data_IF_817036763460
#
_entry.id   IF_817036763460
#
_cell.length_a   1.000
_cell.length_b   1.000
_cell.length_c   1.000
_cell.angle_alpha   90.00
_cell.angle_beta   90.00
_cell.angle_gamma   90.00
#
_symmetry.space_group_name_H-M   'P 1'
#
loop_
_entity.id
_entity.type
_entity.pdbx_description
1 polymer ?
#
# COMPACT_ATOMS: atom_id res chain seq x y z
N UNK A 1 -9.29 17.35 36.05
CA UNK A 1 -10.75 17.24 35.84
C UNK A 1 -11.18 16.42 34.32
N UNK A 2 -11.21 15.19 35.00
CA UNK A 2 -11.85 14.34 34.63
C UNK A 2 -12.61 14.45 33.19
N UNK A 3 -12.31 13.90 32.20
CA UNK A 3 -13.33 13.36 31.21
C UNK A 3 -12.56 12.43 29.81
N UNK A 4 -12.11 11.44 30.23
CA UNK A 4 -12.02 10.14 29.02
C UNK A 4 -11.42 8.88 29.41
N UNK A 5 -11.64 8.53 30.83
CA UNK A 5 -12.01 7.27 30.46
C UNK A 5 -12.73 5.57 30.05
N UNK A 6 -13.69 6.56 29.59
CA UNK A 6 -14.40 5.83 29.17
C UNK A 6 -14.45 4.99 27.96
N UNK A 7 -13.61 5.41 26.95
CA UNK A 7 -13.27 4.96 24.99
C UNK A 7 -12.52 3.65 24.96
N UNK A 8 -12.08 3.18 25.71
CA UNK A 8 -10.88 1.86 25.73
C UNK A 8 -11.74 0.82 25.25
N UNK A 9 -13.16 0.34 25.96
CA UNK A 9 -14.23 -1.04 25.47
C UNK A 9 -14.97 -0.83 23.90
N UNK A 10 -15.29 0.88 23.91
CA UNK A 10 -16.20 1.23 22.53
C UNK A 10 -15.43 0.59 21.28
N UNK A 11 -13.68 0.79 21.36
CA UNK A 11 -13.12 1.25 20.19
C UNK A 11 -13.01 -0.40 19.60
N UNK A 12 -12.96 -1.48 20.73
CA UNK A 12 -12.91 -2.76 19.81
C UNK A 12 -13.94 -3.50 19.39
N UNK A 13 -14.98 -3.17 20.26
CA UNK A 13 -16.59 -3.10 19.77
C UNK A 13 -16.69 -2.32 18.15
N UNK A 14 -16.05 -1.33 18.24
CA UNK A 14 -16.50 -1.00 16.73
C UNK A 14 -16.12 -1.20 15.36
N UNK A 15 -14.84 -2.07 16.03
CA UNK A 15 -13.79 -2.73 15.07
C UNK A 15 -13.82 -4.11 14.45
N UNK A 16 -14.75 -5.10 15.24
CA UNK A 16 -15.45 -6.11 15.29
C UNK A 16 -16.69 -6.67 15.31
N UNK A 17 -17.48 -5.45 15.84
CA UNK A 17 -18.86 -6.10 16.29
C UNK A 17 -19.31 -5.79 14.75
N UNK A 18 -20.23 -7.07 13.96
CA UNK A 18 -21.33 -7.11 13.42
C UNK A 18 -22.85 -6.54 14.03
N UNK A 19 -23.43 -5.38 13.38
CA UNK A 19 -24.46 -4.79 13.69
C UNK A 19 -25.73 -5.84 13.19
N UNK A 20 -26.04 -6.81 14.26
CA UNK A 20 -27.32 -7.17 14.31
C UNK A 20 -28.40 -6.07 14.23
N UNK A 21 -28.77 -5.58 13.40
CA UNK A 21 -30.08 -5.05 13.66
C UNK A 21 -30.54 -4.28 11.99
N UNK A 22 -30.77 -4.83 11.50
CA UNK A 22 -31.60 -4.08 10.24
C UNK A 22 -32.16 -5.29 9.27
N UNK A 23 -32.81 -6.09 8.98
CA UNK A 23 -33.14 -7.07 7.97
C UNK A 23 -33.81 -6.18 6.79
N UNK A 24 -33.40 -5.68 5.50
CA UNK A 24 -34.56 -5.26 4.69
C UNK A 24 -35.50 -6.26 4.41
N UNK A 25 -36.83 -5.58 4.52
CA UNK A 25 -37.95 -6.30 3.78
C UNK A 25 -37.63 -6.78 2.32
N UNK A 26 -37.00 -7.66 2.19
CA UNK A 26 -37.38 -8.73 0.61
C UNK A 26 -38.34 -8.26 -0.44
N UNK A 27 -38.42 -7.11 -1.04
CA UNK A 27 -38.77 -7.08 -2.36
C UNK A 27 -38.86 -8.36 -2.92
N UNK A 28 -39.82 -9.10 -2.89
CA UNK A 28 -39.95 -10.24 -4.03
C UNK A 28 -40.00 -9.69 -5.28
N UNK A 29 -38.67 -9.71 -6.34
CA UNK A 29 -38.56 -9.47 -7.63
C UNK A 29 -40.05 -10.34 -8.06
N UNK A 30 -40.41 -9.67 -9.04
CA UNK A 30 -41.62 -10.07 -9.77
C UNK A 30 -40.43 -11.28 -11.01
N UNK A 31 -41.35 -12.31 -11.18
CA UNK A 31 -40.61 -13.86 -11.70
C UNK A 31 -39.90 -13.56 -13.12
N UNK A 32 -38.31 -13.13 -12.74
CA UNK A 32 -37.69 -12.68 -13.98
C UNK A 32 -38.25 -14.35 -14.27
N UNK A 33 -38.66 -14.24 -15.80
CA UNK A 33 -38.83 -15.80 -16.68
C UNK A 33 -37.56 -16.18 -16.73
N UNK A 34 -37.48 -17.22 -16.14
CA UNK A 34 -36.11 -17.90 -15.86
C UNK A 34 -35.64 -18.19 -17.64
N UNK A 35 -35.09 -17.65 -18.19
CA UNK A 35 -34.14 -18.25 -19.35
C UNK A 35 -33.86 -19.62 -19.52
N UNK A 36 -34.50 -20.31 -20.35
CA UNK A 36 -34.47 -21.93 -20.87
C UNK A 36 -32.98 -22.32 -20.04
N UNK A 37 -32.57 -22.62 -19.19
CA UNK A 37 -31.11 -23.83 -18.55
C UNK A 37 -30.63 -24.22 -19.87
N UNK A 38 -30.02 -23.33 -20.64
CA UNK A 38 -28.92 -24.10 -21.62
C UNK A 38 -27.89 -24.40 -20.76
N UNK A 39 -27.36 -25.59 -20.95
CA UNK A 39 -26.04 -25.28 -20.57
C UNK A 39 -24.68 -24.87 -21.23
N UNK A 40 -24.06 -24.61 -20.62
CA UNK A 40 -23.48 -23.47 -20.91
C UNK A 40 -22.42 -23.82 -22.29
N UNK A 41 -22.57 -23.36 -23.35
CA UNK A 41 -22.14 -23.92 -24.45
C UNK A 41 -20.38 -24.05 -24.62
N UNK A 42 -20.02 -25.17 -25.21
CA UNK A 42 -18.36 -25.63 -25.24
C UNK A 42 -17.61 -23.86 -25.34
N UNK A 43 -16.60 -23.91 -23.90
CA UNK A 43 -15.86 -22.65 -23.56
C UNK A 43 -14.51 -22.93 -24.79
N UNK A 44 -14.47 -22.04 -25.92
CA UNK A 44 -13.36 -22.03 -26.78
C UNK A 44 -12.45 -21.17 -26.39
N UNK A 45 -11.04 -21.13 -25.55
CA UNK A 45 -10.06 -20.11 -25.37
C UNK A 45 -9.43 -20.01 -26.13
N UNK A 46 -9.31 -18.90 -26.66
CA UNK A 46 -8.29 -18.59 -27.61
C UNK A 46 -7.14 -17.14 -27.72
N UNK A 47 -6.30 -17.94 -27.84
CA UNK A 47 -5.06 -16.95 -27.60
C UNK A 47 -4.92 -15.30 -28.39
N UNK A 48 -4.44 -14.71 -27.34
CA UNK A 48 -4.55 -13.09 -28.33
C UNK A 48 -3.59 -12.85 -29.71
N UNK A 49 -2.58 -13.91 -29.91
CA UNK A 49 -1.92 -13.77 -30.99
C UNK A 49 -2.69 -14.88 -32.09
N UNK A 50 -3.68 -15.49 -31.76
CA UNK A 50 -4.21 -16.45 -32.46
C UNK A 50 -4.98 -15.78 -33.94
N UNK A 51 -4.12 -15.99 -35.12
CA UNK A 51 -4.67 -15.62 -36.48
C UNK A 51 -6.38 -15.40 -36.38
N UNK A 52 -6.87 -16.05 -35.91
CA UNK A 52 -8.39 -16.07 -36.00
C UNK A 52 -8.97 -14.91 -35.70
N UNK A 53 -8.30 -14.12 -34.66
CA UNK A 53 -8.68 -12.81 -33.93
C UNK A 53 -9.17 -11.80 -35.11
N UNK A 54 -7.36 -11.75 -36.17
CA UNK A 54 -7.64 -10.92 -37.15
C UNK A 54 -8.28 -10.96 -37.89
N UNK A 55 -8.72 -11.97 -38.14
CA UNK A 55 -10.24 -12.72 -39.17
C UNK A 55 -11.39 -11.84 -38.46
N UNK A 56 -11.44 -12.34 -36.93
CA UNK A 56 -13.13 -12.17 -36.92
C UNK A 56 -12.94 -10.35 -36.65
N UNK A 57 -12.07 -9.89 -36.51
CA UNK A 57 -12.18 -8.00 -36.32
C UNK A 57 -12.09 -7.38 -37.63
N UNK A 58 -11.99 -8.36 -38.46
CA UNK A 58 -11.96 -7.40 -40.43
C UNK A 58 -13.58 -8.14 -41.03
N UNK A 59 -14.06 -9.44 -40.39
CA UNK A 59 -15.35 -9.97 -41.53
C UNK A 59 -16.31 -9.18 -40.85
N UNK A 60 -16.51 -9.12 -42.44
CA UNK A 60 -18.24 -8.67 -42.68
C UNK A 60 -19.47 -9.16 -42.01
N UNK A 61 -19.28 -9.79 -40.86
CA UNK A 61 -20.55 -10.07 -40.63
C UNK A 61 -20.20 -11.90 -40.31
N UNK A 62 -21.83 -12.60 -40.66
CA UNK A 62 -21.76 -13.86 -39.92
C UNK A 62 -20.58 -14.62 -40.69
N UNK A 63 -19.64 -15.96 -39.71
CA UNK A 63 -18.58 -16.91 -40.67
C UNK A 63 -19.21 -18.15 -40.49
N UNK A 64 -18.77 -18.67 -41.40
CA UNK A 64 -19.12 -20.06 -41.33
C UNK A 64 -17.94 -21.31 -40.69
N UNK A 65 -18.10 -21.72 -40.03
CA UNK A 65 -16.50 -22.15 -39.20
C UNK A 65 -16.15 -23.50 -40.35
N UNK A 66 -16.87 -24.36 -40.82
CA UNK A 66 -16.88 -24.99 -41.88
C UNK A 66 -16.25 -24.89 -43.14
N UNK A 67 -16.31 -23.81 -43.23
CA UNK A 67 -15.95 -23.19 -44.80
C UNK A 67 -14.89 -22.27 -44.33
N UNK A 68 -14.02 -21.71 -43.23
CA UNK A 68 -12.97 -20.94 -42.96
C UNK A 68 -11.95 -22.65 -43.28
N UNK A 69 -10.73 -21.91 -44.04
CA UNK A 69 -9.36 -22.67 -44.06
C UNK A 69 -8.75 -21.47 -43.44
N UNK A 70 -8.27 -21.89 -42.21
CA UNK A 70 -7.27 -20.67 -41.57
C UNK A 70 -6.63 -22.13 -40.60
N UNK A 71 -5.02 -21.83 -40.69
CA UNK A 71 -4.37 -22.56 -39.91
C UNK A 71 -4.43 -21.70 -38.40
N UNK A 72 -5.25 -21.97 -37.32
CA UNK A 72 -5.75 -21.75 -36.11
C UNK A 72 -5.90 -22.60 -35.37
N UNK A 73 -5.44 -23.01 -33.95
CA UNK A 73 -5.48 -23.58 -33.10
C UNK A 73 -7.34 -23.72 -32.48
N UNK A 74 -7.54 -21.97 -32.36
CA UNK A 74 -8.78 -21.88 -32.02
C UNK A 74 -10.02 -22.25 -32.73
N UNK A 75 -9.77 -22.05 -34.35
CA UNK A 75 -10.41 -23.15 -35.37
C UNK A 75 -10.83 -24.09 -34.82
N UNK A 76 -9.46 -25.04 -34.67
CA UNK A 76 -9.43 -26.77 -34.62
C UNK A 76 -10.31 -26.44 -33.33
N UNK A 77 -10.49 -26.02 -32.18
CA UNK A 77 -10.91 -26.16 -30.84
C UNK A 77 -12.60 -25.80 -31.15
N UNK A 78 -12.94 -25.16 -32.24
CA UNK A 78 -14.28 -24.19 -32.94
C UNK A 78 -15.29 -25.37 -33.34
N UNK A 79 -14.51 -26.21 -34.55
CA UNK A 79 -14.88 -27.18 -35.29
C UNK A 79 -15.08 -28.71 -34.12
N UNK A 80 -14.16 -28.90 -33.24
CA UNK A 80 -14.23 -29.72 -32.38
C UNK A 80 -15.66 -29.80 -31.53
N UNK A 81 -15.92 -28.50 -31.16
CA UNK A 81 -16.88 -27.99 -30.40
C UNK A 81 -18.05 -27.78 -30.91
N UNK A 82 -18.34 -28.76 -32.14
CA UNK A 82 -19.11 -28.44 -33.04
C UNK A 82 -19.85 -27.29 -33.22
N UNK A 83 -19.24 -26.23 -33.37
CA UNK A 83 -20.00 -24.96 -33.64
C UNK A 83 -19.81 -24.80 -35.29
N UNK A 84 -20.92 -23.97 -35.82
CA UNK A 84 -21.21 -24.18 -37.13
C UNK A 84 -21.29 -22.44 -37.33
N UNK A 85 -21.44 -21.62 -36.54
CA UNK A 85 -22.06 -20.23 -37.32
C UNK A 85 -21.26 -19.46 -35.73
N UNK A 86 -20.28 -18.28 -36.55
CA UNK A 86 -19.61 -17.57 -35.44
C UNK A 86 -20.55 -15.89 -35.94
N UNK A 87 -20.44 -15.10 -35.41
CA UNK A 87 -21.15 -13.54 -34.74
C UNK A 87 -19.87 -13.19 -34.38
N UNK A 88 -19.05 -12.42 -35.50
CA UNK A 88 -18.16 -11.50 -34.36
C UNK A 88 -19.03 -10.59 -34.04
N UNK A 89 -18.74 -9.85 -32.71
CA UNK A 89 -18.93 -8.38 -32.42
C UNK A 89 -18.02 -7.54 -31.97
N UNK A 90 -18.16 -6.82 -33.41
CA UNK A 90 -16.75 -6.15 -33.31
C UNK A 90 -17.74 -4.39 -32.95
N UNK A 91 -16.77 -3.35 -32.71
CA UNK A 91 -17.24 -2.23 -32.41
C UNK A 91 -16.03 -1.38 -32.67
N UNK A 92 -16.13 -0.22 -33.37
CA UNK A 92 -14.59 1.03 -33.70
C UNK A 92 -13.74 -0.15 -33.89
N UNK A 93 -13.80 -1.53 -34.52
CA UNK A 93 -13.24 -1.91 -35.08
C UNK A 93 -11.92 -2.79 -34.57
N UNK A 94 -12.62 -3.14 -33.29
CA UNK A 94 -11.84 -3.91 -32.12
C UNK A 94 -12.67 -5.31 -32.17
N UNK A 95 -12.44 -6.28 -31.80
CA UNK A 95 -13.82 -7.41 -31.36
C UNK A 95 -13.36 -7.61 -30.37
N UNK A 96 -14.97 -7.68 -29.75
CA UNK A 96 -15.11 -7.49 -28.48
C UNK A 96 -15.54 -9.04 -27.33
N UNK A 97 -16.11 -9.80 -28.39
CA UNK A 97 -16.70 -11.13 -28.26
C UNK A 97 -16.82 -11.70 -29.56
N UNK A 98 -17.31 -13.03 -29.49
CA UNK A 98 -18.20 -13.65 -30.32
C UNK A 98 -19.74 -14.27 -29.73
N UNK A 99 -20.34 -14.64 -30.89
CA UNK A 99 -21.61 -15.47 -30.57
C UNK A 99 -21.27 -16.01 -31.21
N UNK A 100 -21.41 -17.76 -31.01
CA UNK A 100 -21.06 -18.76 -31.21
C UNK A 100 -22.82 -19.38 -31.32
N UNK A 101 -22.88 -20.37 -32.53
CA UNK A 101 -23.75 -21.00 -32.71
C UNK A 101 -23.66 -22.26 -33.25
N UNK A 102 -24.02 -23.53 -32.54
CA UNK A 102 -23.71 -24.28 -33.23
C UNK A 102 -24.78 -25.22 -33.94
N UNK A 103 -24.97 -26.42 -34.46
CA UNK A 103 -26.46 -27.00 -35.49
C UNK A 103 -27.57 -26.62 -35.13
N UNK A 104 -28.38 -26.36 -35.75
CA UNK A 104 -30.13 -25.75 -35.75
C UNK A 104 -30.44 -27.03 -35.22
N UNK A 105 -31.51 -27.45 -34.22
CA UNK A 105 -31.82 -28.37 -33.62
C UNK A 105 -32.98 -28.89 -34.82
N UNK A 106 -33.69 -28.11 -35.74
CA UNK A 106 -34.35 -28.39 -36.97
C UNK A 106 -33.72 -29.24 -37.65
N UNK A 107 -32.38 -29.29 -37.79
CA UNK A 107 -31.41 -30.47 -38.67
C UNK A 107 -31.36 -29.41 -40.02
N UNK A 108 -31.65 -27.79 -40.30
CA UNK A 108 -31.46 -26.63 -41.16
C UNK A 108 -30.52 -26.81 -41.47
N UNK A 109 -29.94 -25.97 -42.68
CA UNK A 109 -28.70 -24.85 -42.16
C UNK A 109 -29.48 -23.57 -41.96
N UNK A 110 -28.50 -22.51 -41.62
CA UNK A 110 -28.98 -21.30 -41.21
C UNK A 110 -29.12 -20.36 -42.40
N UNK A 111 -30.35 -19.86 -42.78
CA UNK A 111 -30.86 -19.50 -44.22
C UNK A 111 -30.02 -17.97 -44.11
N UNK A 112 -29.87 -17.09 -45.46
CA UNK A 112 -29.20 -16.08 -45.64
C UNK A 112 -30.50 -14.87 -44.42
N UNK A 113 -31.70 -14.90 -44.58
CA UNK A 113 -32.52 -13.99 -43.63
C UNK A 113 -31.80 -14.63 -42.14
N UNK A 114 -31.84 -15.77 -41.62
CA UNK A 114 -31.21 -15.99 -39.97
C UNK A 114 -29.45 -15.29 -39.89
N UNK A 115 -29.06 -15.45 -40.73
CA UNK A 115 -27.72 -14.90 -40.88
C UNK A 115 -27.67 -13.06 -40.99
N UNK A 116 -28.05 -12.61 -41.52
CA UNK A 116 -28.73 -11.53 -41.48
C UNK A 116 -29.69 -10.51 -40.18
N UNK A 117 -30.24 -11.24 -39.73
CA UNK A 117 -30.54 -11.30 -38.57
C UNK A 117 -29.41 -10.82 -37.49
N UNK A 118 -28.76 -12.09 -37.34
CA UNK A 118 -27.82 -12.22 -36.24
C UNK A 118 -26.19 -11.20 -36.88
N UNK A 119 -26.33 -11.35 -37.47
CA UNK A 119 -25.38 -9.72 -38.20
C UNK A 119 -26.25 -8.09 -37.46
N UNK A 120 -26.86 -7.91 -38.25
CA UNK A 120 -28.05 -7.19 -37.57
C UNK A 120 -27.62 -6.86 -35.67
N UNK A 121 -28.45 -7.71 -34.93
CA UNK A 121 -28.07 -8.16 -33.40
C UNK A 121 -26.74 -7.74 -32.95
N UNK A 122 -25.67 -8.69 -33.92
CA UNK A 122 -24.51 -8.21 -33.41
C UNK A 122 -23.60 -6.89 -33.34
N UNK A 123 -24.04 -6.03 -34.30
CA UNK A 123 -24.11 -4.43 -34.90
C UNK A 123 -24.34 -3.92 -34.01
N UNK A 124 -25.91 -4.01 -33.30
CA UNK A 124 -26.63 -3.35 -32.28
C UNK A 124 -26.49 -3.58 -30.95
N UNK A 125 -25.84 -4.68 -30.58
CA UNK A 125 -25.34 -5.50 -29.61
C UNK A 125 -24.07 -4.99 -28.79
N UNK A 126 -23.42 -5.08 -30.03
CA UNK A 126 -21.58 -5.11 -29.61
C UNK A 126 -21.12 -3.39 -28.93
N UNK A 127 -21.64 -2.17 -29.04
CA UNK A 127 -21.53 -1.45 -28.24
C UNK A 127 -22.10 -1.71 -26.68
N UNK A 128 -23.19 -1.98 -26.63
CA UNK A 128 -23.98 -2.45 -25.25
C UNK A 128 -23.23 -2.89 -24.15
N UNK A 129 -22.38 -4.43 -25.09
CA UNK A 129 -21.78 -5.61 -24.40
C UNK A 129 -20.28 -4.49 -24.11
N UNK A 130 -19.56 -3.94 -25.21
CA UNK A 130 -18.43 -3.17 -24.54
C UNK A 130 -18.71 -2.49 -23.43
N UNK A 131 -19.49 -1.29 -23.53
CA UNK A 131 -19.67 -0.36 -22.55
C UNK A 131 -20.32 -1.25 -20.88
N UNK A 132 -21.16 -2.35 -20.84
CA UNK A 132 -20.99 -3.19 -19.85
C UNK A 132 -19.87 -3.65 -19.65
N UNK A 133 -18.87 -4.71 -20.45
CA UNK A 133 -17.83 -5.09 -20.19
C UNK A 133 -16.98 -4.14 -19.44
N UNK A 134 -16.73 -2.62 -20.31
CA UNK A 134 -15.72 -1.40 -19.48
C UNK A 134 -16.19 -1.21 -18.44
N UNK A 135 -17.38 -1.32 -17.88
CA UNK A 135 -18.14 -0.13 -16.50
C UNK A 135 -17.83 -1.68 -15.58
N UNK A 136 -17.65 -2.50 -15.46
CA UNK A 136 -17.68 -3.95 -14.90
C UNK A 136 -15.97 -3.90 -14.75
N UNK A 137 -15.06 -3.69 -15.53
CA UNK A 137 -13.47 -4.08 -15.49
C UNK A 137 -13.64 -2.30 -14.58
N UNK A 138 -13.91 -1.01 -15.07
CA UNK A 138 -14.01 0.06 -14.05
C UNK A 138 -14.22 -0.16 -12.43
N UNK A 139 -15.65 -0.48 -12.13
CA UNK A 139 -16.11 -1.14 -10.94
C UNK A 139 -15.15 -2.20 -10.06
N UNK A 140 -14.71 -3.25 -10.84
CA UNK A 140 -13.57 -4.39 -9.89
C UNK A 140 -12.37 -3.89 -9.48
N UNK A 141 -11.90 -2.30 -10.57
CA UNK A 141 -10.95 -1.76 -10.23
C UNK A 141 -11.12 -0.63 -9.24
N UNK A 142 -12.29 -0.12 -9.13
CA UNK A 142 -12.44 0.76 -8.13
C UNK A 142 -12.55 0.02 -6.62
N UNK A 143 -13.07 -1.32 -6.44
CA UNK A 143 -13.69 -2.14 -5.64
C UNK A 143 -11.83 -2.59 -4.95
N UNK A 144 -10.89 -2.76 -6.08
CA UNK A 144 -9.30 -3.40 -5.26
C UNK A 144 -8.86 -2.46 -4.92
N UNK A 145 -9.26 -0.90 -5.32
CA UNK A 145 -8.44 0.50 -5.12
C UNK A 145 -8.85 0.42 -3.75
N UNK A 146 -10.39 0.41 -3.48
CA UNK A 146 -10.84 1.09 -2.23
C UNK A 146 -10.43 -0.05 -0.92
N UNK A 147 -10.42 -1.27 -1.12
CA UNK A 147 -9.76 -2.26 -0.56
C UNK A 147 -8.83 -2.03 0.18
N UNK A 148 -7.25 -1.52 -1.31
CA UNK A 148 -6.02 -1.00 -0.67
C UNK A 148 -5.59 0.06 0.20
N UNK A 149 -7.15 0.86 -0.19
CA UNK A 149 -7.26 2.16 0.54
C UNK A 149 -7.73 1.80 2.30
N UNK A 150 -8.53 1.26 2.12
CA UNK A 150 -8.71 0.73 3.47
C UNK A 150 -7.53 -0.11 4.54
N UNK A 151 -7.08 -0.80 3.84
CA UNK A 151 -5.83 -1.25 4.43
C UNK A 151 -4.83 -0.85 5.06
N UNK A 152 -4.22 0.32 3.92
CA UNK A 152 -3.35 1.28 4.35
C UNK A 152 -3.83 1.77 5.42
N UNK A 153 -5.24 2.61 5.01
CA UNK A 153 -5.94 3.65 6.18
C UNK A 153 -5.76 2.87 7.57
N UNK A 154 -5.51 1.54 7.73
CA UNK A 154 -5.35 0.72 8.85
C UNK A 154 -3.87 0.92 9.51
N UNK A 155 -3.25 0.65 8.82
CA UNK A 155 -2.08 0.39 8.77
C UNK A 155 -1.05 1.95 9.17
N UNK A 156 -1.79 2.77 8.84
CA UNK A 156 -1.51 4.44 9.21
C UNK A 156 -1.92 4.56 10.76
N UNK A 157 -3.29 4.20 11.38
CA UNK A 157 -3.30 4.25 12.48
C UNK A 157 -3.03 3.42 13.34
N UNK A 158 -2.22 2.14 12.80
CA UNK A 158 -1.64 1.30 14.26
C UNK A 158 -0.07 1.91 13.92
N UNK A 159 0.49 2.78 12.99
CA UNK A 159 1.63 3.42 12.76
C UNK A 159 1.58 4.77 13.53
N UNK A 160 0.04 5.32 13.56
CA UNK A 160 0.11 6.75 14.43
C UNK A 160 0.08 6.22 16.15
N UNK A 161 -0.02 5.11 16.42
CA UNK A 161 -0.26 4.72 17.66
C UNK A 161 1.16 4.18 18.22
N UNK A 162 2.36 4.05 17.43
CA UNK A 162 3.67 3.68 17.85
C UNK A 162 4.09 5.03 18.45
N UNK A 163 3.70 6.13 17.46
CA UNK A 163 4.54 7.75 17.82
C UNK A 163 4.28 7.76 19.45
N UNK A 164 4.37 8.96 19.83
CA UNK A 164 4.36 9.31 21.07
C UNK A 164 3.42 10.20 21.05
N UNK A 165 2.21 10.23 21.61
CA UNK A 165 0.41 10.97 21.72
C UNK A 165 1.01 12.14 22.44
N UNK A 166 1.88 12.28 22.95
CA UNK A 166 2.52 13.52 23.92
C UNK A 166 3.70 14.20 23.89
N UNK A 167 4.10 15.03 24.03
CA UNK A 167 5.85 15.72 24.48
C UNK A 167 5.61 15.28 25.84
N UNK A 168 6.17 14.38 26.60
CA UNK A 168 6.43 14.56 28.27
C UNK A 168 6.60 15.79 28.83
N UNK A 169 6.31 16.17 30.14
CA UNK A 169 7.25 17.24 30.53
C UNK A 169 8.23 17.10 31.53
N UNK A 170 9.41 17.77 30.77
CA UNK A 170 10.69 18.04 31.06
C UNK A 170 11.26 19.05 32.42
N UNK A 171 10.66 18.64 33.75
CA UNK A 171 10.99 19.96 34.34
C UNK A 171 12.73 20.76 33.92
N UNK A 172 12.95 22.48 33.54
CA UNK A 172 13.82 22.88 33.21
C UNK A 172 13.96 23.31 31.65
N UNK A 173 13.07 22.20 30.84
CA UNK A 173 13.01 22.53 29.19
C UNK A 173 12.24 22.57 28.42
N UNK A 174 12.15 22.83 27.65
CA UNK A 174 10.55 23.38 26.62
C UNK A 174 10.72 22.37 25.34
N UNK A 175 9.90 21.03 25.61
CA UNK A 175 10.01 19.90 23.90
C UNK A 175 8.90 20.88 23.40
N UNK A 176 9.29 20.56 21.90
CA UNK A 176 7.89 20.32 21.04
C UNK A 176 8.59 19.90 20.12
N UNK A 177 7.08 18.99 19.41
CA UNK A 177 7.76 18.31 18.15
C UNK A 177 6.28 18.12 17.05
N UNK A 178 6.84 18.11 15.89
CA UNK A 178 6.10 17.95 15.08
C UNK A 178 6.32 16.85 13.92
N UNK A 179 5.06 15.96 13.49
CA UNK A 179 5.06 14.85 12.64
C UNK A 179 4.37 14.73 11.55
N UNK A 180 4.65 15.08 10.60
CA UNK A 180 3.57 14.65 8.92
C UNK A 180 3.99 14.06 8.43
N UNK A 181 3.41 13.02 7.97
CA UNK A 181 3.75 12.05 6.99
C UNK A 181 3.43 12.58 5.54
N UNK A 182 4.25 12.41 4.58
CA UNK A 182 4.31 13.06 3.19
C UNK A 182 3.43 11.82 2.53
N UNK A 183 3.22 10.34 2.55
CA UNK A 183 1.84 9.52 2.15
C UNK A 183 1.45 8.60 3.24
N UNK A 184 0.04 8.06 3.52
CA UNK A 184 0.02 6.92 4.23
C UNK A 184 0.20 6.76 5.32
N UNK A 185 1.11 6.34 4.92
CA UNK A 185 2.11 5.46 5.74
C UNK A 185 4.06 5.61 5.62
N UNK A 186 4.43 5.84 6.68
CA UNK A 186 5.97 6.66 6.60
C UNK A 186 6.76 5.77 7.20
N UNK A 187 8.13 6.16 6.38
CA UNK A 187 9.18 5.62 7.23
C UNK A 187 9.87 6.33 8.61
N UNK A 188 9.64 7.60 8.71
CA UNK A 188 10.09 8.51 9.53
C UNK A 188 9.36 8.52 10.89
N UNK A 189 10.29 8.25 11.85
CA UNK A 189 9.57 8.37 13.36
C UNK A 189 10.63 9.37 14.75
N UNK A 190 9.84 9.26 15.69
CA UNK A 190 10.49 10.08 16.65
C UNK A 190 10.47 9.30 17.98
N UNK A 191 11.10 9.45 19.14
CA UNK A 191 10.34 9.40 20.42
C UNK A 191 11.16 9.63 21.52
N UNK A 192 10.22 9.62 22.41
CA UNK A 192 10.62 9.84 24.15
C UNK A 192 10.92 8.75 25.01
N UNK A 193 12.00 9.13 25.54
CA UNK A 193 12.30 8.01 26.30
C UNK A 193 13.32 8.45 28.01
N UNK A 194 11.86 8.29 28.81
CA UNK A 194 12.11 7.85 30.37
C UNK A 194 13.41 7.37 30.77
N UNK A 195 14.56 7.21 31.37
CA UNK A 195 15.06 6.57 31.51
C UNK A 195 15.71 6.43 33.32
N UNK A 196 15.63 4.89 33.63
CA UNK A 196 15.84 4.49 35.11
C UNK A 196 16.50 5.55 36.01
N UNK A 197 17.89 6.16 35.37
CA UNK A 197 18.50 7.00 35.93
C UNK A 197 18.38 8.75 36.00
N UNK A 198 17.06 9.01 35.37
CA UNK A 198 16.28 10.29 35.00
C UNK A 198 16.96 11.08 34.20
N UNK A 199 17.85 10.25 33.48
CA UNK A 199 18.07 11.21 32.35
C UNK A 199 16.88 10.87 31.26
N UNK A 200 16.56 11.60 29.74
CA UNK A 200 16.05 12.08 28.58
C UNK A 200 16.60 11.52 27.39
N UNK A 201 16.29 10.35 27.15
CA UNK A 201 16.65 10.29 25.56
C UNK A 201 15.70 10.09 24.84
N UNK A 202 16.06 10.85 23.73
CA UNK A 202 15.67 11.43 22.31
C UNK A 202 16.14 10.72 21.10
N UNK A 203 14.71 10.64 20.27
CA UNK A 203 15.07 9.80 19.20
C UNK A 203 14.71 10.18 17.49
N UNK A 204 15.01 10.38 16.82
CA UNK A 204 14.53 10.81 14.85
C UNK A 204 15.76 9.85 14.65
N UNK A 205 14.55 9.12 13.35
CA UNK A 205 14.96 8.40 12.16
C UNK A 205 13.90 8.49 10.93
N UNK A 206 14.18 8.04 10.18
CA UNK A 206 13.84 7.52 8.81
C UNK A 206 14.52 6.15 8.60
N UNK A 207 13.54 5.47 7.37
CA UNK A 207 13.63 4.51 7.26
C UNK A 207 13.26 4.71 5.79
N UNK A 208 14.02 4.18 4.93
CA UNK A 208 14.29 4.19 3.28
C UNK A 208 12.70 3.54 2.71
N UNK A 209 12.63 4.02 1.66
CA UNK A 209 11.56 3.58 0.77
C UNK A 209 10.08 4.57 1.96
N UNK A 210 9.03 3.98 1.31
CA UNK A 210 7.93 4.24 2.54
C UNK A 210 6.69 3.13 2.13
N UNK A 211 5.74 3.58 2.94
CA UNK A 211 4.63 2.60 2.61
C UNK A 211 4.60 1.50 3.77
N UNK A 212 4.24 0.40 3.80
CA UNK A 212 4.01 -0.79 4.75
C UNK A 212 5.48 -1.53 5.17
N UNK A 213 5.79 -2.00 4.64
CA UNK A 213 7.32 -2.65 5.21
C UNK A 213 8.51 -1.42 6.00
N UNK A 214 8.59 -0.07 4.78
CA UNK A 214 8.96 0.60 6.14
C UNK A 214 8.32 0.85 7.60
N UNK A 215 6.99 1.10 7.55
CA UNK A 215 6.90 1.10 9.20
C UNK A 215 6.49 -0.07 10.16
N UNK A 216 6.78 -1.14 9.40
CA UNK A 216 7.19 -2.71 9.99
C UNK A 216 9.23 -2.71 10.81
N UNK A 217 8.99 -1.88 9.86
CA UNK A 217 10.84 -1.65 10.00
C UNK A 217 11.41 -0.51 11.36
N UNK A 218 10.41 0.31 10.82
CA UNK A 218 10.22 1.56 12.01
C UNK A 218 9.44 1.20 13.20
N UNK A 219 8.87 0.19 13.32
CA UNK A 219 8.10 -0.10 14.74
C UNK A 219 9.00 -1.01 15.41
N UNK A 220 9.54 -2.08 14.99
CA UNK A 220 10.72 -2.80 15.08
C UNK A 220 12.11 -2.07 15.63
N UNK A 221 12.62 -1.38 14.94
CA UNK A 221 13.32 -0.29 15.01
C UNK A 221 13.20 0.45 16.53
N UNK A 222 12.31 0.99 16.57
CA UNK A 222 11.42 1.85 18.02
C UNK A 222 11.50 1.02 19.17
N UNK A 223 11.16 -0.17 18.72
CA UNK A 223 11.17 -1.24 20.30
C UNK A 223 12.45 -1.29 20.31
N UNK A 224 13.28 -1.82 19.49
CA UNK A 224 14.77 -2.28 19.73
C UNK A 224 15.51 -1.23 20.61
N UNK A 225 15.12 0.28 20.09
CA UNK A 225 15.75 1.59 20.49
C UNK A 225 15.42 0.99 22.36
N UNK A 226 13.91 1.41 22.49
CA UNK A 226 13.50 1.68 23.63
C UNK A 226 13.73 0.12 24.41
N UNK A 227 14.16 -0.72 24.27
CA UNK A 227 14.64 -1.68 25.34
C UNK A 227 15.99 -2.19 25.14
N UNK A 228 16.82 -1.45 24.48
CA UNK A 228 18.69 -1.12 24.59
C UNK A 228 18.83 -0.13 25.36
N UNK A 229 17.75 1.23 25.12
CA UNK A 229 18.13 2.42 26.03
C UNK A 229 17.65 2.13 27.72
N UNK A 230 17.06 1.26 27.84
CA UNK A 230 17.12 0.62 29.26
C UNK A 230 17.75 0.32 29.77
N UNK A 231 19.23 -0.35 29.20
CA UNK A 231 20.47 -1.16 29.65
C UNK A 231 21.45 -0.66 29.48
N UNK A 232 21.44 0.44 28.70
CA UNK A 232 23.02 0.98 28.01
C UNK A 232 22.97 2.23 28.27
N UNK A 233 23.54 3.33 28.93
CA UNK A 233 23.83 4.65 28.90
C UNK A 233 24.43 5.24 27.89
N UNK A 234 25.06 4.47 27.24
CA UNK A 234 25.45 4.92 25.44
C UNK A 234 24.93 5.33 24.26
N UNK A 235 24.94 6.32 23.80
CA UNK A 235 24.32 6.46 22.63
C UNK A 235 24.74 5.08 21.64
N UNK A 236 25.81 5.70 21.66
CA UNK A 236 26.62 4.68 20.37
C UNK A 236 26.25 2.96 20.75
N UNK A 237 26.20 2.84 21.55
CA UNK A 237 26.31 1.42 22.16
C UNK A 237 24.91 0.64 21.65
N UNK A 238 23.88 1.65 22.08
CA UNK A 238 22.54 1.58 22.07
C UNK A 238 22.40 1.73 20.41
N UNK A 239 22.74 2.57 19.82
CA UNK A 239 22.34 1.99 18.52
C UNK A 239 23.67 0.80 17.71
N UNK A 240 24.77 0.70 18.24
CA UNK A 240 25.12 -0.65 17.99
C UNK A 240 24.34 -1.99 17.90
N UNK A 241 23.85 -1.87 19.29
CA UNK A 241 23.06 -3.01 19.93
C UNK A 241 21.69 -3.54 18.61
N UNK A 242 21.52 -2.25 18.49
CA UNK A 242 20.08 -1.97 17.58
C UNK A 242 19.97 -2.63 16.35
N UNK A 243 21.41 -1.80 15.61
CA UNK A 243 22.08 -2.03 14.39
C UNK A 243 22.04 -3.92 14.08
N UNK A 244 22.80 -4.53 15.18
CA UNK A 244 23.19 -5.87 15.21
C UNK A 244 21.89 -6.92 14.77
N UNK A 245 20.99 -6.29 15.92
CA UNK A 245 19.80 -7.06 15.82
C UNK A 245 18.71 -6.75 14.56
N UNK A 246 18.47 -5.75 14.13
CA UNK A 246 17.76 -5.78 12.81
C UNK A 246 18.47 -6.38 11.44
N UNK A 247 19.91 -6.47 11.25
CA UNK A 247 20.74 -6.37 10.33
C UNK A 247 20.03 -8.22 9.46
N UNK A 248 19.87 -9.14 10.24
CA UNK A 248 19.38 -10.37 10.08
C UNK A 248 17.94 -10.24 9.39
N UNK A 249 17.40 -9.43 9.79
CA UNK A 249 15.92 -9.50 9.89
C UNK A 249 15.42 -8.41 8.50
N UNK A 250 15.89 -7.43 8.34
CA UNK A 250 16.03 -6.23 7.43
C UNK A 250 15.52 -6.36 6.47
N UNK A 251 14.55 -6.07 5.40
CA UNK A 251 14.14 -6.37 4.17
C UNK A 251 15.38 -5.91 2.47
N UNK A 252 16.03 -6.64 2.42
CA UNK A 252 16.97 -6.22 0.94
C UNK A 252 17.11 -4.80 0.66
N UNK A 253 18.00 -4.03 0.47
CA UNK A 253 18.13 -2.44 0.28
C UNK A 253 17.21 -1.87 0.95
N UNK A 254 16.84 -1.67 1.91
CA UNK A 254 16.31 -0.98 2.90
C UNK A 254 17.65 -0.99 4.26
N UNK A 255 17.33 0.47 4.81
CA UNK A 255 18.24 0.79 6.06
C UNK A 255 17.51 1.86 7.04
N UNK A 256 17.78 2.08 8.01
CA UNK A 256 17.58 3.03 8.88
C UNK A 256 18.64 4.38 9.03
N UNK A 257 18.22 5.38 8.74
CA UNK A 257 18.76 6.43 9.13
C UNK A 257 18.71 6.77 10.83
N UNK A 258 18.95 7.08 11.82
CA UNK A 258 18.93 7.27 12.89
C UNK A 258 19.67 8.16 13.70
N UNK A 259 19.11 9.35 14.94
CA UNK A 259 19.91 9.89 15.63
C UNK A 259 19.46 9.36 16.93
N UNK A 260 20.21 8.98 18.14
CA UNK A 260 19.77 9.11 19.48
C UNK A 260 20.90 9.71 20.54
N UNK A 261 20.01 10.35 21.17
CA UNK A 261 20.28 11.55 22.01
C UNK A 261 20.07 10.98 23.53
N UNK A 262 20.91 11.45 24.81
CA UNK A 262 20.36 11.03 25.98
C UNK A 262 20.90 12.75 26.44
N UNK A 263 20.02 13.02 27.18
CA UNK A 263 19.89 14.42 28.19
C UNK A 263 19.47 14.27 29.14
N UNK A 264 20.86 14.49 30.11
CA UNK A 264 21.00 14.42 31.31
C UNK A 264 20.46 16.01 31.87
N UNK A 265 18.92 16.00 32.27
CA UNK A 265 18.73 17.42 32.97
C UNK A 265 19.17 18.21 33.71
N UNK A 266 19.45 17.35 34.80
CA UNK A 266 20.12 18.21 35.87
C UNK A 266 21.23 19.09 35.50
N UNK A 267 22.56 18.30 34.56
CA UNK A 267 23.51 19.22 34.04
C UNK A 267 23.76 19.88 32.71
N UNK A 268 22.47 19.72 32.37
CA UNK A 268 22.11 20.02 30.66
C UNK A 268 23.40 18.86 29.35
N UNK A 269 23.98 18.10 30.25
CA UNK A 269 24.90 17.18 29.37
C UNK A 269 23.79 16.11 28.27
N UNK A 270 23.79 16.47 26.96
CA UNK A 270 23.64 16.13 25.92
C UNK A 270 24.63 15.20 25.41
N UNK A 271 24.73 13.83 25.44
CA UNK A 271 25.23 12.76 24.43
C UNK A 271 24.66 12.33 23.50
N UNK A 272 25.06 12.34 22.57
CA UNK A 272 24.64 11.87 21.34
C UNK A 272 25.72 10.77 20.16
N UNK A 273 24.90 10.13 19.10
CA UNK A 273 24.92 9.48 18.42
C UNK A 273 24.57 9.45 17.20
N UNK A 274 25.10 9.22 15.68
CA UNK A 274 24.36 9.66 14.96
C UNK A 274 24.73 8.57 13.75
N UNK A 275 23.80 7.46 13.62
CA UNK A 275 23.76 6.42 12.56
C UNK A 275 23.31 6.87 10.99
N UNK A 276 24.02 7.92 10.52
CA UNK A 276 23.66 7.95 9.29
C UNK A 276 22.37 9.60 9.11
N UNK A 277 21.94 9.79 10.12
CA UNK A 277 20.49 10.40 9.83
C UNK A 277 21.26 12.11 9.74
N UNK A 278 20.43 13.21 9.24
CA UNK A 278 20.88 14.41 9.34
C UNK A 278 21.01 15.19 10.86
N UNK A 279 21.86 15.91 10.31
CA UNK A 279 22.93 16.80 11.66
C UNK A 279 22.14 17.64 12.27
N UNK A 280 21.44 17.33 13.85
CA UNK A 280 21.11 18.52 14.63
C UNK A 280 21.41 19.78 14.40
N UNK A 281 21.16 20.58 15.16
CA UNK A 281 21.83 22.05 15.01
C UNK A 281 21.37 22.51 16.45
N UNK A 282 22.12 23.40 17.02
CA UNK A 282 22.08 23.81 18.10
C UNK A 282 22.45 25.07 17.89
N UNK A 283 21.34 25.95 18.66
CA UNK A 283 21.20 27.47 18.87
C UNK A 283 21.49 27.99 20.06
N UNK A 284 23.07 28.32 20.12
CA UNK A 284 23.30 29.48 21.22
C UNK A 284 23.11 31.04 21.76
N UNK A 285 22.19 30.47 22.71
CA UNK A 285 22.09 31.98 23.10
C UNK A 285 22.82 33.19 23.36
N UNK A 286 24.28 32.70 24.01
CA UNK A 286 25.18 33.49 23.65
C UNK A 286 26.32 33.35 22.41
N UNK A 287 26.26 34.46 21.77
CA UNK A 287 26.54 34.79 20.51
C UNK A 287 25.69 34.48 19.25
N UNK A 288 24.37 33.84 19.22
CA UNK A 288 22.99 34.47 18.61
C UNK A 288 23.75 33.58 16.88
N UNK A 289 24.58 32.28 17.15
CA UNK A 289 25.15 31.45 15.93
C UNK A 289 24.08 30.11 16.00
N UNK A 290 23.94 29.34 15.19
CA UNK A 290 23.75 27.85 14.90
C UNK A 290 25.10 27.33 14.55
N UNK A 291 25.37 26.23 15.27
CA UNK A 291 26.51 25.04 15.10
C UNK A 291 25.64 23.74 14.83
N UNK A 292 26.47 23.29 14.13
CA UNK A 292 25.86 21.43 13.57
C UNK A 292 26.12 20.34 14.61
N UNK A 293 25.46 19.57 15.15
CA UNK A 293 26.23 18.42 15.99
C UNK A 293 26.33 17.86 15.23
N UNK A 294 27.62 17.48 15.06
CA UNK A 294 28.42 16.46 14.12
C UNK A 294 29.01 15.00 14.88
N UNK A 295 28.04 14.50 14.43
CA UNK A 295 28.59 13.02 14.82
C UNK A 295 28.51 11.49 13.45
N UNK A 296 29.42 10.69 13.02
CA UNK A 296 29.17 9.96 12.20
C UNK A 296 28.99 8.78 12.41
N UNK A 297 28.19 7.83 11.74
CA UNK A 297 27.88 6.68 11.74
C UNK A 297 27.60 6.02 10.46
N UNK A 298 27.49 4.82 9.96
CA UNK A 298 26.96 4.46 8.87
C UNK A 298 25.28 3.98 9.18
N UNK A 299 23.99 4.11 8.24
CA UNK A 299 23.05 3.91 8.83
C UNK A 299 22.83 2.20 8.75
N UNK A 300 21.36 1.57 10.28
CA UNK A 300 21.30 0.75 10.43
C UNK A 300 21.39 0.03 9.72
N UNK A 301 21.78 -1.39 9.99
CA UNK A 301 20.43 -2.04 8.99
C UNK A 301 21.37 -2.79 7.79
N UNK A 302 22.60 -1.85 7.54
CA UNK A 302 23.89 -2.50 6.23
C UNK A 302 25.02 -3.57 6.52
N UNK A 303 25.34 -3.56 7.42
CA UNK A 303 26.29 -4.22 7.71
C UNK A 303 26.36 -4.39 9.31
N UNK A 304 26.19 -5.77 9.64
CA UNK A 304 27.12 -5.56 10.99
C UNK A 304 27.89 -5.83 11.82
N UNK A 305 27.96 -5.36 13.09
CA UNK A 305 29.44 -5.24 13.74
C UNK A 305 29.56 -3.22 13.60
N UNK A 306 29.04 -2.31 13.33
CA UNK A 306 29.25 -1.06 12.83
C UNK A 306 29.48 -0.51 14.71
N UNK A 307 30.56 0.21 14.52
CA UNK A 307 30.42 1.52 15.40
C UNK A 307 29.72 3.20 15.57
N UNK A 308 29.66 3.24 15.98
CA UNK A 308 28.52 4.57 15.95
C UNK A 308 29.77 5.63 16.76
N UNK A 309 30.30 6.43 16.36
CA UNK A 309 30.58 7.83 16.94
C UNK A 309 29.83 8.60 18.19
N UNK A 310 30.38 9.25 18.96
CA UNK A 310 29.59 9.21 20.06
C UNK A 310 30.26 10.83 20.94
N UNK A 311 29.60 11.77 20.57
CA UNK A 311 30.08 13.25 21.46
C UNK A 311 29.27 13.79 22.15
N UNK A 312 29.58 14.97 23.05
CA UNK A 312 29.07 15.93 23.97
C UNK A 312 28.54 16.59 24.14
N UNK A 313 27.67 17.61 24.31
CA UNK A 313 27.73 18.78 24.50
C UNK A 313 27.28 19.36 26.14
N UNK A 314 27.44 20.43 26.24
CA UNK A 314 26.40 20.77 27.47
C UNK A 314 25.52 21.85 27.23
N UNK A 315 23.85 21.92 27.30
CA UNK A 315 23.18 22.80 27.09
C UNK A 315 23.21 23.60 27.98
N UNK A 316 23.18 25.41 27.88
CA UNK A 316 23.02 26.28 28.43
C UNK A 316 21.55 26.81 28.39
N UNK A 317 21.59 27.69 29.50
CA UNK A 317 20.68 28.68 30.08
C UNK A 317 19.64 29.08 28.60
N UNK A 318 18.33 28.62 27.84
CA UNK A 318 18.17 29.62 26.52
C UNK A 318 18.69 28.55 25.38
N UNK A 319 19.83 27.91 25.65
CA UNK A 319 19.79 27.47 24.20
C UNK A 319 18.62 26.21 24.12
N UNK A 320 19.30 25.92 22.77
CA UNK A 320 17.53 25.08 22.17
C UNK A 320 18.12 24.22 20.83
N UNK A 321 18.06 23.33 20.89
CA UNK A 321 18.52 22.57 20.08
C UNK A 321 17.22 21.47 19.28
N UNK A 322 17.38 21.80 17.57
CA UNK A 322 16.76 20.94 16.93
C UNK A 322 17.30 19.47 15.98
N UNK A 323 16.43 18.90 16.58
CA UNK A 323 16.57 17.49 15.76
C UNK A 323 15.32 17.59 14.50
N UNK A 324 15.65 17.19 12.89
CA UNK A 324 14.71 16.90 11.81
C UNK A 324 15.52 15.61 10.97
N UNK A 325 14.05 15.42 10.05
CA UNK A 325 14.59 14.56 8.99
C UNK A 325 14.55 14.96 7.67
N UNK A 326 14.87 14.74 6.88
CA UNK A 326 14.96 14.98 5.59
C UNK A 326 13.46 15.98 4.79
N UNK A 327 12.47 15.48 5.20
CA UNK A 327 11.42 16.06 4.67
C UNK A 327 11.10 17.86 4.99
N UNK A 328 11.58 17.98 5.56
CA UNK A 328 12.00 19.20 6.16
C UNK A 328 13.17 20.45 5.01
N UNK A 329 14.12 19.26 4.59
CA UNK A 329 14.62 20.25 3.68
C UNK A 329 14.56 19.88 2.16
N UNK A 330 13.89 19.14 1.83
CA UNK A 330 13.20 18.48 0.71
C UNK A 330 12.16 19.04 -0.01
N UNK A 331 11.16 19.76 1.32
CA UNK A 331 10.26 20.58 1.02
C UNK A 331 10.44 22.09 0.05
N UNK A 332 10.30 22.10 -1.35
CA UNK A 332 10.72 23.25 -2.30
C UNK A 332 9.10 23.33 -2.47
#
# INVERSE_FOLDING_TARGET
MTTQERNRQGFWQSLFGRDERQEPREEIPEPVVEAPSQEPGPEVEIAPNDPIVAYFASASGVVEIDKLDLDSPALRAMKEADIKVVVPLVSQGELIGLLNLGPRLSQQEYSADDRKLLNDLATQTAPAVQVAQLVRQQQQQAQERERIEQELRVARLIQQTLLPKHVPDLPGYQLAAYYQPAREVGGDFYDFLELDNGHFGLVVGDVTDKGVPAALVMATTRTMLRASAQRLDSPGEVLKRVNDVIVPDIPPNMFITCLYAILDPATGLLRYANAGHDLPYRRRTAGGGAEELRATGMPLGLLPGMSYEEKEIVLERGDSVLFYSDGLVEAH
#
